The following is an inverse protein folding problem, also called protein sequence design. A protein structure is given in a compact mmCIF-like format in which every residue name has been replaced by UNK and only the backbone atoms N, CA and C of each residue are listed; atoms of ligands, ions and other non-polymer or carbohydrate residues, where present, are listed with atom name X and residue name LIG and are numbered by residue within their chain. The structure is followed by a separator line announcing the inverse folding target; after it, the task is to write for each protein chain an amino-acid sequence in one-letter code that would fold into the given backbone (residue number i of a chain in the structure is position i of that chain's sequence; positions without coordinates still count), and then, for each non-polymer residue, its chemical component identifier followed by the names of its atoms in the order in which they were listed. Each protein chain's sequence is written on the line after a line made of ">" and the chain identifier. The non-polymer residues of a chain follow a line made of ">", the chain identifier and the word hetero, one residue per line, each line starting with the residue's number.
data_IF_968475371089
#
_entry.id   IF_968475371089
#
_cell.length_a   1.000
_cell.length_b   1.000
_cell.length_c   1.000
_cell.angle_alpha   90.00
_cell.angle_beta   90.00
_cell.angle_gamma   90.00
#
_symmetry.space_group_name_H-M   'P 1'
#
loop_
_entity.id
_entity.type
_entity.pdbx_description
1 polymer ?
#
# COMPACT_ATOMS: atom_id res chain seq x y z
N UNK A 1 -7.37 -16.09 -8.02
CA UNK A 1 -6.72 -15.33 -8.20
C UNK A 1 -6.86 -13.97 -8.00
N UNK A 2 -6.00 -13.48 -7.42
CA UNK A 2 -6.16 -12.48 -6.61
C UNK A 2 -6.27 -11.62 -7.60
N UNK A 3 -6.33 -10.97 -7.07
CA UNK A 3 -6.48 -9.38 -8.26
C UNK A 3 -6.06 -8.99 -8.25
N UNK A 4 -5.05 -8.47 -7.86
CA UNK A 4 -3.68 -7.32 -7.56
C UNK A 4 -3.47 -6.64 -8.78
N UNK A 5 -4.07 -5.41 -9.17
CA UNK A 5 -3.25 -4.75 -10.97
C UNK A 5 -1.85 -4.76 -10.25
N UNK A 6 -1.25 -4.72 -11.52
CA UNK A 6 -0.07 -4.02 -11.56
C UNK A 6 0.46 -3.03 -10.79
N UNK A 7 -0.18 -1.66 -10.31
CA UNK A 7 -0.10 -0.71 -9.81
C UNK A 7 -0.35 -1.38 -8.40
N UNK A 8 -1.09 -1.81 -8.05
CA UNK A 8 -0.99 -2.20 -6.60
C UNK A 8 0.15 -3.62 -6.40
N UNK A 9 0.37 -4.20 -7.04
CA UNK A 9 1.36 -4.69 -7.01
C UNK A 9 2.75 -4.15 -6.36
N UNK A 10 3.03 -3.16 -7.47
CA UNK A 10 4.17 -2.29 -7.28
C UNK A 10 4.03 -1.42 -6.13
N UNK A 11 2.99 -1.00 -5.60
CA UNK A 11 2.74 -0.21 -4.44
C UNK A 11 3.04 -1.09 -3.66
N UNK A 12 2.37 -2.56 -3.31
CA UNK A 12 3.59 -3.07 -2.07
C UNK A 12 4.41 -3.75 -1.99
N UNK A 13 5.26 -3.29 -3.18
CA UNK A 13 6.72 -3.56 -3.46
C UNK A 13 7.32 -2.72 -2.62
N UNK A 14 6.74 -1.35 -3.09
CA UNK A 14 7.39 0.19 -2.62
C UNK A 14 7.25 -0.32 -1.04
N UNK A 15 6.14 -0.61 -0.39
CA UNK A 15 5.44 -0.75 0.70
C UNK A 15 6.37 -1.94 1.34
N UNK A 16 6.98 -2.34 0.72
CA UNK A 16 7.84 -3.79 1.34
C UNK A 16 9.23 -3.22 1.61
N UNK A 17 10.01 -2.13 0.28
CA UNK A 17 10.72 -1.77 0.21
C UNK A 17 11.09 -0.60 1.12
N UNK A 18 10.00 -0.25 1.45
CA UNK A 18 10.32 1.73 2.32
C UNK A 18 9.93 1.17 3.46
N UNK A 19 9.12 0.35 3.53
CA UNK A 19 8.21 0.09 5.31
C UNK A 19 6.68 0.86 5.13
N UNK A 20 6.80 1.96 4.45
CA UNK A 20 5.58 2.72 4.47
C UNK A 20 5.51 3.47 3.40
N UNK A 21 3.92 3.62 2.41
CA UNK A 21 3.83 4.32 1.50
C UNK A 21 2.67 5.72 2.00
N UNK A 22 3.27 6.86 0.83
CA UNK A 22 2.02 7.99 1.17
C UNK A 22 1.50 8.15 -0.13
N UNK A 23 0.21 8.35 0.15
CA UNK A 23 -0.95 8.98 -0.93
C UNK A 23 -0.48 9.83 -2.21
N UNK A 24 -0.08 11.01 -1.41
CA UNK A 24 0.47 11.93 -2.41
C UNK A 24 1.90 11.24 -3.23
N UNK A 25 2.81 10.64 -2.47
CA UNK A 25 3.83 10.23 -3.38
C UNK A 25 3.51 9.18 -4.00
N UNK A 26 2.86 8.70 -4.02
CA UNK A 26 2.22 7.01 -5.05
C UNK A 26 1.82 7.99 -6.28
N UNK A 27 0.91 9.04 -5.64
CA UNK A 27 0.09 9.39 -6.76
C UNK A 27 1.31 10.44 -7.62
N UNK A 28 1.84 10.80 -7.11
CA UNK A 28 3.08 11.33 -8.31
C UNK A 28 3.76 10.48 -8.79
N UNK A 29 4.13 9.13 -8.15
CA UNK A 29 4.78 8.26 -9.10
C UNK A 29 3.93 7.73 -10.06
N UNK A 30 2.78 7.32 -9.92
CA UNK A 30 2.11 6.60 -10.99
C UNK A 30 0.99 7.51 -11.83
N UNK A 31 1.18 8.84 -11.84
CA UNK A 31 0.65 10.17 -12.22
C UNK A 31 -0.97 9.66 -12.50
N UNK A 32 -0.97 9.68 -11.84
CA UNK A 32 -3.03 9.16 -10.96
C UNK A 32 -3.37 10.31 -9.83
N UNK A 33 -4.72 10.36 -9.88
CA UNK A 33 -5.36 11.33 -8.93
C UNK A 33 -4.91 10.36 -7.37
N UNK A 34 -4.92 11.53 -6.42
CA UNK A 34 -5.14 10.61 -4.96
C UNK A 34 -6.13 10.12 -4.26
N UNK A 35 -6.91 10.01 -5.38
CA UNK A 35 -8.49 9.42 -5.07
C UNK A 35 -7.86 7.78 -6.05
N UNK A 36 -7.10 7.99 -6.84
CA UNK A 36 -6.99 6.55 -7.26
C UNK A 36 -6.18 5.51 -6.45
N UNK A 37 -5.22 6.93 -5.51
CA UNK A 37 -4.27 6.02 -4.97
C UNK A 37 -5.01 5.76 -3.82
N UNK A 38 -6.05 6.35 -3.43
CA UNK A 38 -6.52 5.98 -1.72
C UNK A 38 -7.61 4.30 -2.04
N UNK A 39 -7.99 4.33 -3.23
CA UNK A 39 -8.67 3.15 -3.59
C UNK A 39 -8.07 2.14 -3.80
N UNK A 40 -6.73 2.71 -4.06
CA UNK A 40 -5.54 0.78 -4.02
C UNK A 40 -5.34 0.82 -3.13
N UNK A 41 -5.05 1.34 -2.15
CA UNK A 41 -4.64 1.05 -0.33
C UNK A 41 -5.64 0.62 0.12
N UNK A 42 -7.28 1.21 -0.16
CA UNK A 42 -7.92 0.61 0.58
C UNK A 42 -8.08 -1.29 0.44
N UNK A 43 -8.00 -1.22 -0.92
CA UNK A 43 -8.16 -2.64 -1.76
C UNK A 43 -7.33 -3.76 -1.15
N UNK A 44 -5.81 -3.45 -1.00
CA UNK A 44 -4.82 -3.47 -0.18
C UNK A 44 -4.56 -3.64 1.48
N UNK A 45 -5.78 -2.48 1.75
CA UNK A 45 -5.83 -3.24 3.39
C UNK A 45 -7.03 -4.09 3.54
N UNK A 46 -7.87 -4.11 2.75
CA UNK A 46 -8.75 -4.91 2.84
C UNK A 46 -8.44 -6.47 2.61
N UNK A 47 -7.51 -6.55 2.11
CA UNK A 47 -6.87 -8.33 1.92
C UNK A 47 -5.47 -8.06 2.90
N UNK A 48 -5.58 -7.26 3.89
CA UNK A 48 -4.51 -7.51 5.06
C UNK A 48 -3.18 -7.13 4.20
N UNK A 49 -3.10 -6.91 3.24
CA UNK A 49 -1.48 -6.72 2.65
C UNK A 49 -1.19 -5.52 3.50
N UNK A 50 -1.67 -4.78 3.48
CA UNK A 50 -1.08 -3.01 4.10
C UNK A 50 -1.83 -2.69 5.40
N UNK A 51 -1.86 -1.83 6.42
CA UNK A 51 -2.19 -1.57 7.41
C UNK A 51 -3.12 0.01 7.35
N UNK A 52 -3.71 0.86 6.83
CA UNK A 52 -3.84 2.18 6.56
C UNK A 52 -3.60 2.99 7.74
N UNK A 53 -3.28 4.22 7.30
CA UNK A 53 -2.53 4.78 8.61
C UNK A 53 -2.87 6.45 7.82
N UNK A 54 -2.50 7.42 8.53
CA UNK A 54 -3.43 8.94 8.44
C UNK A 54 -2.32 9.40 6.92
N UNK A 55 -3.01 9.92 6.17
CA UNK A 55 -2.33 9.89 4.47
C UNK A 55 -1.55 8.72 3.89
N UNK A 56 -1.78 7.50 4.60
CA UNK A 56 -0.77 6.22 3.37
C UNK A 56 -1.07 4.87 3.98
N UNK A 57 -0.28 3.81 4.22
CA UNK A 57 -0.06 3.03 4.76
C UNK A 57 1.10 2.30 4.62
N UNK A 58 0.84 1.67 5.96
CA UNK A 58 2.56 0.49 6.29
C UNK A 58 2.37 -0.60 5.93
N UNK A 59 3.24 -1.86 5.56
CA UNK A 59 3.36 -2.97 5.39
C UNK A 59 2.78 -3.68 6.66
N UNK A 60 1.96 -4.43 6.88
CA UNK A 60 0.52 -5.32 7.49
C UNK A 60 1.67 -5.99 8.17
N UNK A 61 2.63 -6.94 7.38
CA UNK A 61 3.36 -7.80 8.16
C UNK A 61 4.21 -7.46 9.02
N UNK A 62 4.45 -6.35 9.49
CA UNK A 62 5.00 -5.65 10.89
C UNK A 62 4.99 -6.76 11.83
N UNK A 63 3.50 -7.44 11.78
CA UNK A 63 3.17 -8.21 12.80
C UNK A 63 4.40 -9.51 13.16
N UNK A 64 5.34 -9.45 12.42
CA UNK A 64 5.80 -10.56 12.57
C UNK A 64 6.59 -10.17 13.21
N UNK A 65 6.64 -8.62 13.15
CA UNK A 65 7.41 -8.37 13.88
C UNK A 65 7.51 -8.91 15.50
N UNK A 66 6.63 -9.96 15.80
CA UNK A 66 6.35 -10.08 17.24
C UNK A 66 7.01 -10.79 17.28
N UNK A 67 7.56 -11.15 16.52
CA UNK A 67 7.46 -12.38 16.82
C UNK A 67 9.17 -12.39 17.44
N UNK A 68 9.18 -11.47 17.53
CA UNK A 68 10.61 -11.23 18.67
C UNK A 68 9.82 -11.12 20.09
#
# INVERSE_FOLDING_TARGET
>A
MTGLTHRQNEILNLARAFGRVMVEDLARRFEVSAQTIRKDLNDLCDQRLLTRIHGGAIIASGVENLAY
#
